data_IF_695800839423
#
_entry.id   IF_695800839423
#
_cell.length_a   1.000
_cell.length_b   1.000
_cell.length_c   1.000
_cell.angle_alpha   90.00
_cell.angle_beta   90.00
_cell.angle_gamma   90.00
#
_symmetry.space_group_name_H-M   'P 1'
#
loop_
_entity.id
_entity.type
_entity.pdbx_description
1 polymer ?
#
# COMPACT_ATOMS: atom_id res chain seq x y z
N UNK A 1 16.52 21.74 -0.27
CA UNK A 1 16.92 22.68 -1.06
C UNK A 1 16.72 23.84 -0.56
N UNK A 2 18.15 24.65 0.08
CA UNK A 2 17.95 25.84 0.85
C UNK A 2 18.61 27.05 -0.69
N UNK A 3 17.57 28.35 -0.82
CA UNK A 3 18.38 29.01 -1.74
C UNK A 3 19.48 29.70 -1.01
N UNK A 4 20.70 30.01 -1.38
CA UNK A 4 21.83 30.47 -0.83
C UNK A 4 22.16 31.27 -2.03
N UNK A 5 22.09 32.40 -1.75
CA UNK A 5 22.74 33.71 -2.40
C UNK A 5 24.14 33.30 -3.22
N UNK A 6 24.07 33.79 -4.32
CA UNK A 6 25.05 33.20 -5.25
C UNK A 6 26.62 33.89 -4.74
N UNK A 7 26.83 34.72 -4.20
CA UNK A 7 28.12 35.22 -3.28
C UNK A 7 28.68 34.00 -2.43
N UNK A 8 28.09 32.84 -1.93
CA UNK A 8 28.30 32.56 -1.11
C UNK A 8 28.14 30.90 -1.88
N UNK A 9 28.42 30.68 -2.72
CA UNK A 9 27.77 29.59 -3.49
C UNK A 9 29.27 28.61 -3.61
N UNK A 10 30.24 29.52 -3.94
CA UNK A 10 31.62 28.50 -4.36
C UNK A 10 31.82 27.87 -2.86
N UNK A 11 31.71 28.76 -1.72
CA UNK A 11 31.89 28.51 -0.11
C UNK A 11 31.10 27.01 0.44
N UNK A 12 29.51 27.49 -0.31
CA UNK A 12 28.37 26.22 0.33
C UNK A 12 29.04 24.98 -0.61
N UNK A 13 29.22 25.18 -1.93
CA UNK A 13 29.58 23.49 -2.70
C UNK A 13 30.98 23.14 -2.04
N UNK A 14 31.69 23.83 -1.80
CA UNK A 14 33.29 23.26 -0.90
C UNK A 14 32.59 22.50 0.36
N UNK A 15 31.58 23.46 1.28
CA UNK A 15 31.57 22.97 2.83
C UNK A 15 30.22 21.39 2.32
N UNK A 16 29.58 21.71 1.09
CA UNK A 16 28.44 21.00 1.01
C UNK A 16 29.00 19.19 0.69
N UNK A 17 30.15 19.41 -1.01
CA UNK A 17 30.59 18.13 -1.17
C UNK A 17 31.69 17.37 -0.36
N UNK A 18 32.29 18.50 1.07
CA UNK A 18 32.81 17.81 1.93
C UNK A 18 31.96 17.08 3.22
N UNK A 19 31.04 17.85 3.33
CA UNK A 19 29.67 17.36 3.94
C UNK A 19 28.76 16.33 3.71
N UNK A 20 28.61 16.17 2.58
CA UNK A 20 27.70 15.43 1.92
C UNK A 20 27.96 13.99 1.53
N UNK A 21 27.24 12.60 2.14
CA UNK A 21 27.40 11.50 1.89
C UNK A 21 26.56 11.12 0.64
N UNK A 22 26.89 10.19 0.30
CA UNK A 22 25.82 9.37 -0.93
C UNK A 22 25.41 7.95 0.21
N UNK A 23 24.18 8.27 0.22
CA UNK A 23 23.29 6.59 1.04
C UNK A 23 23.31 5.89 -0.41
N UNK A 24 24.13 4.69 0.19
CA UNK A 24 24.31 3.50 -0.10
C UNK A 24 22.83 2.83 -0.88
N UNK A 25 22.00 2.78 0.16
CA UNK A 25 20.54 2.24 -0.15
C UNK A 25 19.56 2.78 -1.52
N UNK A 26 19.76 4.38 -0.98
CA UNK A 26 18.75 4.77 -2.13
C UNK A 26 19.79 5.64 -3.16
N UNK A 27 21.15 5.74 -2.92
CA UNK A 27 21.89 6.94 -4.02
C UNK A 27 21.91 8.48 -3.60
N UNK A 28 20.75 8.71 -2.79
CA UNK A 28 20.37 10.27 -2.44
C UNK A 28 21.66 10.85 -1.87
N UNK A 29 22.22 12.00 -2.18
CA UNK A 29 22.82 12.78 -1.68
C UNK A 29 22.41 13.75 -0.08
N UNK A 30 23.05 12.80 1.07
CA UNK A 30 22.77 13.31 2.27
C UNK A 30 24.01 13.67 2.73
N UNK A 31 23.51 15.24 4.13
CA UNK A 31 24.82 15.81 4.93
C UNK A 31 24.80 14.24 5.75
N UNK A 32 26.60 14.22 5.85
CA UNK A 32 26.61 13.12 6.88
C UNK A 32 26.44 13.45 8.45
N UNK A 33 26.34 14.34 8.87
CA UNK A 33 25.69 14.57 9.86
C UNK A 33 24.13 14.43 9.91
N UNK A 34 23.66 14.59 8.77
CA UNK A 34 22.15 13.87 9.02
C UNK A 34 21.66 12.13 8.32
N UNK A 35 22.60 11.68 8.11
CA UNK A 35 22.82 10.25 7.27
C UNK A 35 22.07 9.49 8.25
N UNK A 36 22.80 9.24 9.43
CA UNK A 36 22.07 8.31 10.82
C UNK A 36 20.42 8.44 10.66
N UNK A 37 20.27 9.50 10.55
CA UNK A 37 18.98 9.99 11.02
C UNK A 37 17.99 9.86 9.54
N UNK A 38 18.78 10.01 8.17
CA UNK A 38 18.37 9.43 7.32
C UNK A 38 17.67 7.98 6.69
N UNK A 39 18.90 6.86 7.41
CA UNK A 39 19.06 5.71 7.99
C UNK A 39 18.17 5.43 8.74
N UNK A 40 17.35 6.01 9.70
CA UNK A 40 16.51 5.29 10.84
C UNK A 40 15.33 6.07 10.34
N UNK A 41 14.93 7.40 9.50
CA UNK A 41 14.06 7.59 9.24
C UNK A 41 13.20 6.54 7.60
N UNK A 42 14.14 6.85 6.76
CA UNK A 42 13.40 6.21 5.52
C UNK A 42 14.16 4.56 5.26
N UNK A 43 15.60 4.21 5.62
CA UNK A 43 15.79 2.92 5.48
C UNK A 43 16.08 2.08 6.42
N UNK A 44 15.48 2.02 7.58
CA UNK A 44 15.26 1.17 8.63
C UNK A 44 14.23 -0.14 8.22
N UNK A 45 14.98 -1.14 9.09
CA UNK A 45 13.82 -1.95 8.60
C UNK A 45 12.76 -2.55 9.55
N UNK A 46 11.65 -1.92 9.10
CA UNK A 46 10.28 -1.64 10.07
C UNK A 46 9.28 -3.42 9.43
N UNK A 47 9.04 -4.03 10.58
CA UNK A 47 7.79 -5.02 10.70
C UNK A 47 6.57 -4.41 9.89
N UNK A 48 5.77 -4.97 8.96
CA UNK A 48 4.50 -4.42 8.66
C UNK A 48 3.67 -5.03 9.48
N UNK A 49 2.30 -5.00 9.63
CA UNK A 49 0.95 -5.87 10.17
C UNK A 49 1.15 -7.13 9.96
N UNK A 50 1.61 -7.54 8.32
CA UNK A 50 1.38 -8.83 7.72
C UNK A 50 2.65 -9.85 8.05
N UNK A 51 3.56 -9.16 9.56
CA UNK A 51 4.45 -9.94 9.95
C UNK A 51 5.70 -9.87 8.69
N UNK A 52 5.71 -9.23 7.27
CA UNK A 52 6.88 -9.12 6.77
C UNK A 52 7.75 -8.19 7.07
N UNK A 53 9.22 -8.20 7.01
CA UNK A 53 10.01 -7.01 7.03
C UNK A 53 10.47 -6.83 5.96
N UNK A 54 10.20 -5.24 5.74
CA UNK A 54 11.23 -4.43 4.54
C UNK A 54 11.46 -2.97 5.36
N UNK A 55 12.19 -1.80 4.25
CA UNK A 55 12.51 -0.74 4.54
C UNK A 55 11.37 0.30 4.69
N UNK A 56 11.50 0.76 5.80
CA UNK A 56 10.41 1.82 5.81
C UNK A 56 9.80 2.77 4.85
N UNK A 57 10.76 3.11 3.68
CA UNK A 57 9.82 3.71 2.78
C UNK A 57 9.31 2.91 1.69
N UNK A 58 9.31 1.85 1.78
CA UNK A 58 8.65 0.80 0.97
C UNK A 58 7.51 0.18 1.89
N UNK A 59 7.41 0.76 3.07
CA UNK A 59 6.75 0.15 3.62
C UNK A 59 5.10 1.24 4.00
N UNK A 60 4.89 2.16 3.27
CA UNK A 60 3.64 2.77 2.80
C UNK A 60 2.95 2.35 1.29
N UNK A 61 4.06 2.36 0.56
CA UNK A 61 3.84 1.47 -0.99
C UNK A 61 3.18 0.10 -0.30
N UNK A 62 3.83 -0.78 0.22
CA UNK A 62 3.49 -2.46 0.87
C UNK A 62 1.97 -1.95 1.12
N UNK A 63 1.78 -1.16 2.43
CA UNK A 63 0.28 -0.96 3.14
C UNK A 63 -0.55 -0.54 1.85
N UNK A 64 -0.71 0.62 1.32
CA UNK A 64 -1.71 0.73 -0.06
C UNK A 64 -1.68 -0.38 -0.93
N UNK A 65 -0.73 -1.22 -1.63
CA UNK A 65 -1.03 -2.29 -3.12
C UNK A 65 -0.55 -3.55 -2.58
N UNK A 66 0.24 -3.86 -1.81
CA UNK A 66 1.20 -5.25 -1.68
C UNK A 66 0.59 -6.14 -0.71
N UNK A 67 0.20 -5.04 0.41
CA UNK A 67 -0.11 -6.03 2.11
C UNK A 67 -1.17 -6.97 1.89
N UNK A 68 -1.02 -8.26 1.87
CA UNK A 68 -2.06 -9.43 1.83
C UNK A 68 -3.12 -9.03 3.28
N UNK A 69 -2.73 -7.96 4.48
CA UNK A 69 -3.62 -7.72 5.34
C UNK A 69 -4.43 -6.40 5.55
N UNK A 70 -4.16 -5.70 3.83
CA UNK A 70 -4.84 -4.53 3.34
C UNK A 70 -6.31 -5.40 3.55
N UNK A 71 -7.02 -3.88 3.53
CA UNK A 71 -8.53 -3.59 4.25
C UNK A 71 -9.21 -3.75 2.49
N UNK A 72 -9.43 -4.37 2.63
CA UNK A 72 -10.56 -5.07 1.03
C UNK A 72 -12.39 -5.17 1.55
N UNK A 73 -13.34 -4.53 0.53
CA UNK A 73 -14.76 -4.77 0.73
C UNK A 73 -14.93 -6.11 -0.14
N UNK A 74 -15.93 -6.78 0.13
CA UNK A 74 -16.44 -7.81 0.14
C UNK A 74 -17.73 -7.19 -1.63
N UNK A 75 -17.45 -7.31 -2.63
CA UNK A 75 -18.39 -6.94 -3.41
C UNK A 75 -19.47 -7.59 -3.44
N UNK A 76 -19.98 -8.35 -2.97
CA UNK A 76 -21.28 -9.63 -2.52
C UNK A 76 -22.21 -8.60 -1.75
N UNK A 77 -21.32 -8.39 -0.08
CA UNK A 77 -21.96 -7.86 0.91
C UNK A 77 -21.57 -6.33 1.53
N UNK A 78 -20.72 -5.99 0.62
CA UNK A 78 -19.64 -4.47 1.36
C UNK A 78 -19.11 -4.88 2.36
N UNK A 79 -18.98 -6.03 3.32
CA UNK A 79 -18.26 -6.09 4.12
C UNK A 79 -16.67 -5.77 4.21
N UNK A 80 -16.16 -4.97 5.32
CA UNK A 80 -14.16 -4.67 5.21
C UNK A 80 -13.78 -5.91 6.01
N UNK A 81 -13.12 -6.56 5.20
CA UNK A 81 -12.17 -7.91 5.72
C UNK A 81 -10.55 -7.63 5.09
N UNK A 82 -9.32 -8.10 5.82
CA UNK A 82 -8.03 -8.49 5.04
C UNK A 82 -8.28 -9.15 3.56
N UNK A 83 -7.21 -8.26 2.71
CA UNK A 83 -7.25 -8.94 1.39
C UNK A 83 -7.19 -10.88 1.73
N UNK A 84 -6.08 -11.16 2.56
CA UNK A 84 -5.85 -12.73 2.57
C UNK A 84 -7.34 -13.49 2.60
N UNK A 85 -8.29 -12.75 3.59
CA UNK A 85 -9.41 -13.60 3.81
C UNK A 85 -10.56 -13.24 3.06
N UNK A 86 -10.56 -12.24 2.17
CA UNK A 86 -11.55 -11.83 0.92
C UNK A 86 -11.88 -12.90 0.26
N UNK A 87 -11.05 -13.45 -0.35
CA UNK A 87 -10.98 -14.21 -1.56
C UNK A 87 -11.61 -15.76 -0.78
N UNK A 88 -11.67 -15.76 0.38
CA UNK A 88 -12.27 -17.44 0.90
C UNK A 88 -13.78 -16.60 1.21
N UNK A 89 -14.01 -15.46 1.51
CA UNK A 89 -15.49 -15.08 1.73
C UNK A 89 -15.87 -14.53 0.78
N UNK A 90 -15.44 -14.09 -0.89
CA UNK A 90 -15.89 -14.19 -1.76
C UNK A 90 -16.55 -15.53 -2.25
N UNK A 91 -15.79 -16.22 -1.94
CA UNK A 91 -16.33 -18.13 -2.41
C UNK A 91 -17.97 -18.15 -1.63
N UNK A 92 -17.50 -18.05 -0.30
CA UNK A 92 -18.76 -18.41 0.11
C UNK A 92 -19.74 -17.62 -0.07
N UNK A 93 -19.01 -16.52 0.08
CA UNK A 93 -20.31 -14.68 0.09
C UNK A 93 -21.39 -14.93 -1.40
N UNK A 94 -20.16 -15.40 -2.11
CA UNK A 94 -21.02 -15.80 -3.79
C UNK A 94 -21.72 -16.65 -4.15
N UNK A 95 -21.56 -17.78 -3.43
CA UNK A 95 -22.68 -19.16 -3.69
C UNK A 95 -23.30 -18.86 -2.10
N UNK A 96 -23.56 -18.05 -1.65
CA UNK A 96 -25.24 -17.80 -0.94
C UNK A 96 -26.27 -17.39 -1.32
N UNK A 97 -26.75 -17.79 -1.70
CA UNK A 97 -28.24 -17.99 -2.36
C UNK A 97 -29.14 -16.03 -1.63
N UNK A 98 -29.97 -15.62 -2.69
CA UNK A 98 -30.82 -14.38 -2.58
C UNK A 98 -32.08 -14.65 -3.34
N UNK A 99 -33.05 -14.46 -2.23
CA UNK A 99 -34.14 -14.50 -3.51
C UNK A 99 -34.35 -13.79 -4.21
N UNK A 100 -34.86 -13.87 -5.57
CA UNK A 100 -35.21 -13.35 -6.26
C UNK A 100 -36.54 -12.10 -6.37
N UNK A 101 -36.56 -11.00 -6.43
CA UNK A 101 -37.81 -9.69 -6.11
C UNK A 101 -38.48 -10.22 -7.16
N UNK A 102 -38.52 -10.81 -8.52
CA UNK A 102 -39.18 -11.24 -9.60
C UNK A 102 -40.02 -12.34 -9.38
N UNK A 103 -38.64 -13.10 -9.72
CA UNK A 103 -39.41 -14.78 -10.02
C UNK A 103 -39.53 -15.36 -8.14
N UNK A 104 -39.19 -15.14 -6.93
CA UNK A 104 -38.78 -15.49 -5.87
C UNK A 104 -37.92 -16.70 -5.36
N UNK A 105 -37.47 -16.69 -6.86
CA UNK A 105 -36.42 -18.13 -6.67
C UNK A 105 -34.94 -17.82 -6.35
N UNK A 106 -34.18 -18.79 -5.72
CA UNK A 106 -33.23 -18.44 -4.89
C UNK A 106 -32.10 -18.44 -5.83
N UNK A 107 -31.09 -17.50 -6.05
CA UNK A 107 -30.50 -17.08 -6.91
C UNK A 107 -29.20 -16.96 -6.22
N UNK A 108 -28.01 -17.42 -7.06
CA UNK A 108 -26.78 -17.35 -6.38
C UNK A 108 -26.08 -15.88 -6.55
N UNK A 109 -25.90 -15.02 -5.54
CA UNK A 109 -25.47 -14.00 -5.11
C UNK A 109 -24.47 -13.45 -6.47
N UNK A 110 -23.39 -14.23 -6.65
CA UNK A 110 -22.64 -13.89 -8.06
C UNK A 110 -23.43 -14.62 -9.25
N UNK A 111 -24.47 -15.14 -9.45
CA UNK A 111 -25.14 -15.02 -10.24
C UNK A 111 -26.76 -14.35 -10.21
N UNK A 112 -26.73 -13.44 -9.46
CA UNK A 112 -28.27 -12.53 -9.46
C UNK A 112 -27.82 -11.37 -10.90
N UNK A 113 -26.31 -11.23 -10.84
CA UNK A 113 -26.30 -9.99 -11.80
C UNK A 113 -26.92 -10.57 -13.08
N UNK A 114 -26.50 -11.71 -13.50
CA UNK A 114 -26.99 -12.45 -14.72
C UNK A 114 -28.38 -13.33 -14.93
N UNK A 115 -28.79 -13.58 -13.53
CA UNK A 115 -30.28 -14.46 -13.72
C UNK A 115 -31.68 -13.43 -14.30
N UNK A 116 -31.48 -11.76 -14.63
CA UNK A 116 -32.30 -11.54 -14.97
C UNK A 116 -32.49 -11.87 -16.56
N UNK A 117 -31.40 -12.51 -17.02
CA UNK A 117 -31.39 -12.60 -18.65
C UNK A 117 -32.78 -14.21 -18.83
N UNK A 118 -32.65 -14.78 -17.59
CA UNK A 118 -33.35 -15.90 -17.56
C UNK A 118 -33.96 -16.46 -16.54
N UNK A 119 -34.03 -14.91 -15.72
CA UNK A 119 -35.58 -14.74 -14.96
C UNK A 119 -36.83 -15.05 -15.43
N UNK A 120 -37.98 -16.20 -15.44
CA UNK A 120 -39.17 -16.43 -15.73
C UNK A 120 -39.55 -17.74 -14.79
#
# INVERSE_FOLDING_TARGET
>A
KKDIPAANFIIHEIHCSRNIEVCRYCGESVPKSGMKNHIEAEHVQVTCKCRMKMENSLLRDHEASACPLRPALCQYCDIQLTFDKLHDHEIYCGARTEACGACGRNVMVKDLKEHPRVCG
#
